data_IF_089057572262
#
_entry.id   IF_089057572262
#
_cell.length_a   1.000
_cell.length_b   1.000
_cell.length_c   1.000
_cell.angle_alpha   90.00
_cell.angle_beta   90.00
_cell.angle_gamma   90.00
#
_symmetry.space_group_name_H-M   'P 1'
#
loop_
_entity.id
_entity.type
_entity.pdbx_description
1 polymer ?
#
# COMPACT_ATOMS: atom_id res chain seq x y z
N UNK A 1 5.48 -11.32 24.13
CA UNK A 1 5.91 -10.41 23.32
C UNK A 1 5.55 -10.88 22.15
N UNK A 2 4.46 -9.88 21.39
CA UNK A 2 3.79 -10.51 20.09
C UNK A 2 4.39 -10.21 18.98
N UNK A 3 5.82 -9.28 18.95
CA UNK A 3 6.89 -9.58 18.02
C UNK A 3 7.79 -10.91 17.60
N UNK A 4 7.95 -11.47 19.46
CA UNK A 4 8.51 -12.88 19.24
C UNK A 4 7.82 -13.95 18.52
N UNK A 5 6.53 -13.85 19.12
CA UNK A 5 5.52 -14.73 18.63
C UNK A 5 5.61 -15.04 16.65
N UNK A 6 5.34 -13.94 16.54
CA UNK A 6 5.29 -13.65 15.02
C UNK A 6 6.38 -13.90 14.49
N UNK A 7 7.68 -13.91 14.74
CA UNK A 7 8.84 -13.80 14.02
C UNK A 7 8.86 -15.67 14.05
N UNK A 8 8.74 -16.52 15.42
CA UNK A 8 8.74 -18.11 15.08
C UNK A 8 7.45 -18.49 14.60
N UNK A 9 6.30 -17.92 14.05
CA UNK A 9 5.00 -18.42 13.52
C UNK A 9 5.56 -18.19 11.94
N UNK A 10 6.50 -17.19 11.94
CA UNK A 10 7.24 -17.07 10.27
C UNK A 10 8.25 -18.41 10.23
N UNK A 11 8.55 -18.46 10.98
CA UNK A 11 9.79 -19.82 10.89
C UNK A 11 9.02 -21.22 10.53
N UNK A 12 8.04 -21.45 11.67
CA UNK A 12 7.49 -22.60 11.45
C UNK A 12 6.45 -22.95 10.28
N UNK A 13 6.16 -21.60 9.20
CA UNK A 13 5.36 -21.79 8.16
C UNK A 13 6.56 -21.60 7.15
N UNK A 14 8.05 -21.80 7.32
CA UNK A 14 8.62 -21.95 6.55
C UNK A 14 9.08 -20.40 5.74
N UNK A 15 8.33 -19.41 6.01
CA UNK A 15 8.57 -18.11 5.34
C UNK A 15 9.70 -17.54 5.53
N UNK A 16 10.54 -17.94 7.13
CA UNK A 16 11.70 -17.09 7.16
C UNK A 16 13.06 -18.67 7.90
N UNK A 17 13.86 -17.61 7.89
CA UNK A 17 14.77 -18.85 8.87
C UNK A 17 14.74 -18.63 10.44
N UNK A 18 15.33 -19.44 11.30
CA UNK A 18 15.52 -19.21 12.29
C UNK A 18 15.11 -17.77 12.78
N UNK A 19 14.52 -17.33 14.31
CA UNK A 19 14.42 -15.65 14.84
C UNK A 19 15.70 -15.34 15.29
N UNK A 20 16.54 -14.86 14.75
CA UNK A 20 17.70 -14.33 15.26
C UNK A 20 17.60 -12.84 16.87
N UNK A 21 18.43 -13.13 17.47
CA UNK A 21 18.27 -11.96 18.32
C UNK A 21 18.81 -10.58 17.93
N UNK A 22 18.26 -9.72 17.96
CA UNK A 22 18.61 -8.22 17.64
C UNK A 22 19.09 -7.40 18.49
N UNK A 23 20.67 -6.92 18.31
CA UNK A 23 20.74 -6.09 19.40
C UNK A 23 20.31 -4.74 19.20
N UNK A 24 20.28 -4.34 20.89
CA UNK A 24 19.32 -3.14 21.07
C UNK A 24 19.02 -2.12 20.49
N UNK A 25 20.21 -1.86 19.73
CA UNK A 25 20.08 -0.71 18.74
C UNK A 25 19.39 -0.34 17.63
N UNK A 26 18.50 -2.09 17.07
CA UNK A 26 17.74 -2.05 16.22
C UNK A 26 16.15 -1.88 16.78
N UNK A 27 16.26 -1.96 18.22
CA UNK A 27 15.03 -2.11 18.53
C UNK A 27 14.87 -0.17 19.27
N UNK A 28 13.72 0.06 18.27
CA UNK A 28 13.96 1.93 18.40
C UNK A 28 12.39 1.93 19.90
N UNK A 29 12.08 1.42 20.20
CA UNK A 29 10.63 1.37 21.15
C UNK A 29 10.05 0.28 21.13
N UNK A 30 9.06 0.47 22.49
CA UNK A 30 8.58 -0.95 22.99
C UNK A 30 7.05 -0.49 22.59
N UNK A 31 5.99 -1.72 23.48
CA UNK A 31 4.63 -1.76 23.15
C UNK A 31 4.09 -2.36 24.33
N UNK A 32 2.76 -1.59 25.10
CA UNK A 32 2.66 -2.27 25.45
C UNK A 32 1.04 -3.06 25.17
N UNK A 33 0.98 -4.46 25.52
CA UNK A 33 -0.12 -5.04 24.95
C UNK A 33 -1.27 -5.30 25.40
N UNK A 34 -1.52 -4.52 26.56
CA UNK A 34 -3.13 -4.46 27.06
C UNK A 34 -3.19 -2.63 27.73
N UNK A 35 -3.90 -2.52 28.21
CA UNK A 35 -4.31 -0.92 29.18
C UNK A 35 -3.50 -1.07 29.95
N UNK A 36 -2.63 -1.85 30.31
CA UNK A 36 -1.76 -1.99 32.15
C UNK A 36 -0.57 -1.24 31.21
N UNK A 37 -0.68 0.06 32.43
CA UNK A 37 0.91 1.06 32.31
C UNK A 37 0.64 1.73 31.85
N UNK A 38 -0.63 2.28 31.20
CA UNK A 38 -0.91 3.44 30.41
C UNK A 38 -2.53 3.74 30.41
N UNK A 39 -3.32 5.03 30.51
CA UNK A 39 -4.22 5.87 29.87
C UNK A 39 -4.19 6.57 29.04
N UNK A 40 -5.40 6.73 28.30
CA UNK A 40 -5.40 7.93 27.46
C UNK A 40 -6.97 8.84 27.55
N UNK A 41 -6.89 9.73 28.29
CA UNK A 41 -8.04 10.40 28.66
C UNK A 41 -8.83 11.28 27.24
N UNK A 42 -9.46 10.81 26.51
CA UNK A 42 -9.92 11.47 25.76
C UNK A 42 -11.13 10.43 24.95
N UNK A 43 -12.01 11.14 23.86
CA UNK A 43 -12.86 10.62 23.64
C UNK A 43 -12.94 10.57 22.26
N UNK A 44 -11.41 10.99 21.87
CA UNK A 44 -11.42 10.57 20.23
C UNK A 44 -10.73 12.41 19.99
N UNK A 45 -11.46 13.08 20.98
CA UNK A 45 -10.57 14.96 20.21
C UNK A 45 -10.32 15.21 21.51
N UNK A 46 -8.97 15.55 21.51
CA UNK A 46 -7.99 16.27 22.02
C UNK A 46 -7.68 15.41 23.18
N UNK A 47 -6.83 15.72 24.67
CA UNK A 47 -7.23 15.21 25.25
C UNK A 47 -5.52 14.40 26.04
N UNK A 48 -5.01 13.75 26.70
CA UNK A 48 -3.94 13.54 27.05
C UNK A 48 -3.89 11.73 27.67
N UNK A 49 -2.39 11.63 27.19
CA UNK A 49 -2.37 10.34 27.75
C UNK A 49 -0.91 10.55 28.72
N UNK A 50 -0.91 9.47 29.60
CA UNK A 50 -0.38 9.25 31.08
C UNK A 50 -0.01 7.70 30.61
N UNK A 51 1.41 7.86 30.62
CA UNK A 51 2.39 6.30 31.09
C UNK A 51 2.99 6.56 32.30
N UNK A 52 2.09 5.55 33.18
CA UNK A 52 1.91 5.12 34.81
C UNK A 52 3.61 5.03 35.03
N UNK A 53 3.95 4.24 34.13
CA UNK A 53 5.57 3.30 34.38
C UNK A 53 7.03 4.87 34.68
N UNK A 54 6.25 5.40 33.54
CA UNK A 54 7.56 6.90 33.24
C UNK A 54 6.73 8.07 34.30
N UNK A 55 5.88 8.00 35.11
CA UNK A 55 5.20 9.23 35.88
C UNK A 55 4.88 10.20 34.43
N UNK A 56 4.64 10.04 33.41
CA UNK A 56 4.75 11.05 32.38
C UNK A 56 3.18 11.31 32.17
N UNK A 57 2.60 12.56 31.95
CA UNK A 57 1.42 13.13 30.74
C UNK A 57 1.90 13.76 29.91
N UNK A 58 1.42 13.25 28.88
CA UNK A 58 1.54 13.78 27.41
C UNK A 58 0.18 14.52 26.43
N UNK A 59 0.06 15.89 26.69
CA UNK A 59 -1.19 16.20 26.01
C UNK A 59 -1.38 16.29 24.49
N UNK A 60 -2.83 15.46 24.23
CA UNK A 60 -2.63 14.65 23.01
C UNK A 60 -3.85 16.36 22.33
N UNK A 61 -3.38 16.37 20.68
CA UNK A 61 -4.30 17.66 20.17
C UNK A 61 -4.74 17.28 18.82
N UNK A 62 -5.72 17.13 18.48
CA UNK A 62 -6.73 16.44 16.84
C UNK A 62 -7.50 15.97 17.25
N UNK A 63 -8.84 15.71 16.65
CA UNK A 63 -9.84 14.97 16.54
C UNK A 63 -8.93 13.25 15.42
N UNK A 64 -9.62 12.20 16.28
CA UNK A 64 -9.26 11.15 15.50
C UNK A 64 -9.72 11.05 14.64
N UNK A 65 -10.02 10.18 13.44
CA UNK A 65 -11.41 9.80 12.76
C UNK A 65 -12.46 8.97 13.30
N UNK A 66 -11.59 7.54 13.81
CA UNK A 66 -12.58 7.10 14.51
C UNK A 66 -12.00 6.87 16.10
N UNK A 67 -13.07 6.59 17.21
CA UNK A 67 -12.69 6.46 18.44
C UNK A 67 -13.00 5.32 18.76
N UNK A 68 -12.68 4.35 19.19
CA UNK A 68 -13.27 3.09 19.87
C UNK A 68 -12.53 2.55 21.69
N UNK A 69 -12.47 1.67 21.68
CA UNK A 69 -11.56 1.70 22.85
C UNK A 69 -10.53 0.95 22.71
N UNK A 70 -9.41 1.90 23.11
CA UNK A 70 -8.45 1.96 23.52
C UNK A 70 -7.48 0.35 24.24
N UNK A 71 -6.78 -0.81 22.96
CA UNK A 71 -6.20 -1.80 23.42
C UNK A 71 -4.80 -2.01 23.21
N UNK A 72 -4.12 -1.22 22.63
CA UNK A 72 -2.15 -1.52 22.38
C UNK A 72 -2.47 0.15 22.41
N UNK A 73 -1.06 0.06 23.17
CA UNK A 73 0.31 1.38 23.33
C UNK A 73 1.24 0.95 22.38
N UNK A 74 1.52 1.44 21.34
CA UNK A 74 3.34 1.43 21.06
C UNK A 74 4.11 2.50 20.80
N UNK A 75 5.27 2.57 21.82
CA UNK A 75 5.83 4.05 21.81
C UNK A 75 7.21 3.17 20.45
N UNK A 76 7.56 4.39 19.74
CA UNK A 76 8.67 4.15 18.72
C UNK A 76 8.88 5.80 18.59
N UNK A 77 10.50 5.55 18.92
CA UNK A 77 11.87 6.67 18.88
C UNK A 77 11.69 6.38 17.09
N UNK A 78 12.02 7.43 16.58
CA UNK A 78 12.62 7.41 14.90
C UNK A 78 13.45 8.20 14.79
N UNK A 79 15.32 7.49 15.29
CA UNK A 79 16.14 8.33 14.98
C UNK A 79 16.25 9.63 13.66
N UNK A 80 15.88 9.30 12.57
CA UNK A 80 16.08 9.98 11.43
C UNK A 80 15.17 11.26 11.44
N UNK A 81 14.78 11.17 12.49
CA UNK A 81 14.05 12.57 12.44
C UNK A 81 13.60 13.36 14.24
N UNK A 82 14.76 12.49 15.12
CA UNK A 82 14.49 12.76 16.28
C UNK A 82 13.11 12.57 16.83
N UNK A 83 12.25 12.03 16.65
CA UNK A 83 11.10 12.05 17.23
C UNK A 83 10.63 10.67 18.33
N UNK A 84 10.03 10.72 18.76
CA UNK A 84 9.12 10.01 19.40
C UNK A 84 7.58 9.69 19.19
N UNK A 85 7.31 8.69 18.67
CA UNK A 85 5.51 8.03 18.30
C UNK A 85 5.12 7.61 19.13
N UNK A 86 3.64 8.11 20.00
CA UNK A 86 3.11 6.99 20.51
C UNK A 86 1.48 6.57 19.36
N UNK A 87 1.53 5.46 19.28
CA UNK A 87 0.68 5.04 18.61
C UNK A 87 -0.78 3.80 19.44
N UNK A 88 -2.18 4.70 20.01
CA UNK A 88 -2.85 3.68 20.17
C UNK A 88 -3.46 3.55 19.16
N UNK A 89 -3.75 1.59 19.45
CA UNK A 89 -4.52 0.91 18.25
C UNK A 89 -5.70 1.10 18.98
N UNK A 90 -6.98 1.65 18.29
CA UNK A 90 -8.32 1.25 18.98
C UNK A 90 -9.25 0.04 18.80
N UNK A 91 -10.05 -0.30 19.61
CA UNK A 91 -10.90 -1.50 18.76
C UNK A 91 -12.30 -0.75 18.46
N UNK A 92 -12.18 -0.25 17.16
CA UNK A 92 -13.78 0.13 16.60
C UNK A 92 -14.66 -1.12 15.76
N UNK A 93 -15.93 -0.81 16.42
CA UNK A 93 -16.70 -1.37 16.00
C UNK A 93 -16.98 -0.55 14.13
N UNK A 94 -16.28 -1.92 13.21
CA UNK A 94 -16.04 -1.97 11.83
C UNK A 94 -17.69 -1.67 11.40
N UNK A 95 -18.22 -1.11 10.56
CA UNK A 95 -19.62 -1.08 10.51
C UNK A 95 -19.25 -2.69 9.47
N UNK A 96 -20.29 -3.37 9.87
CA UNK A 96 -20.60 -4.10 8.85
C UNK A 96 -20.41 -4.44 7.27
N UNK A 97 -19.26 -4.88 6.80
CA UNK A 97 -19.45 -4.50 5.14
C UNK A 97 -21.39 -4.88 5.06
N UNK A 98 -21.58 -3.93 3.78
CA UNK A 98 -23.29 -3.99 4.31
C UNK A 98 -23.43 -5.03 3.45
N UNK A 99 -22.88 -5.62 2.51
CA UNK A 99 -22.45 -7.09 2.28
C UNK A 99 -22.49 -8.32 3.00
N UNK A 100 -23.01 -8.22 4.32
CA UNK A 100 -23.19 -9.68 4.76
C UNK A 100 -23.63 -10.69 3.71
N UNK A 101 -22.29 -11.96 3.96
CA UNK A 101 -22.45 -13.14 2.81
C UNK A 101 -23.70 -14.16 3.06
N UNK A 102 -24.45 -13.26 2.73
CA UNK A 102 -26.36 -14.10 2.39
C UNK A 102 -26.67 -12.99 1.49
N UNK A 103 -26.70 -13.83 -0.04
CA UNK A 103 -27.60 -13.74 -1.22
C UNK A 103 -28.46 -12.34 -1.12
N UNK A 104 -27.81 -11.10 -1.89
CA UNK A 104 -28.28 -10.64 -3.26
C UNK A 104 -27.35 -9.40 -3.24
N UNK A 105 -26.17 -9.85 -4.27
CA UNK A 105 -24.76 -9.15 -4.33
C UNK A 105 -25.63 -8.12 -5.71
N UNK A 106 -26.56 -7.34 -5.91
CA UNK A 106 -25.85 -6.36 -6.77
C UNK A 106 -25.01 -5.25 -6.75
N UNK A 107 -24.29 -5.89 -6.84
CA UNK A 107 -22.78 -4.65 -6.96
C UNK A 107 -22.88 -3.88 -8.52
N UNK A 108 -23.94 -2.73 -8.27
CA UNK A 108 -24.16 -1.76 -9.25
C UNK A 108 -23.12 -0.79 -9.41
N UNK A 109 -22.52 -0.06 -9.03
CA UNK A 109 -21.85 0.78 -8.86
C UNK A 109 -20.03 0.15 -8.94
N UNK A 110 -19.91 0.06 -10.45
CA UNK A 110 -18.01 -0.10 -10.52
C UNK A 110 -17.82 0.92 -11.17
N UNK A 111 -16.13 1.13 -10.65
CA UNK A 111 -15.44 1.58 -11.32
C UNK A 111 -14.07 1.29 -11.79
N UNK A 112 -13.21 1.39 -13.47
CA UNK A 112 -12.19 0.85 -13.50
C UNK A 112 -11.40 1.94 -13.51
N UNK A 113 -10.37 1.97 -13.02
CA UNK A 113 -9.08 3.32 -12.75
C UNK A 113 -7.81 2.46 -12.98
N UNK A 114 -6.97 3.73 -13.68
CA UNK A 114 -5.86 3.58 -14.21
C UNK A 114 -5.07 4.69 -13.88
N UNK A 115 -3.53 4.08 -13.06
CA UNK A 115 -2.36 4.78 -12.70
C UNK A 115 -1.76 5.36 -13.68
N UNK A 116 -1.84 6.52 -13.73
CA UNK A 116 -0.38 6.96 -15.13
C UNK A 116 0.46 8.11 -14.20
N UNK A 117 1.76 8.48 -14.75
CA UNK A 117 2.82 9.50 -14.24
C UNK A 117 1.84 11.35 -14.98
N UNK A 118 1.50 11.19 -16.13
CA UNK A 118 0.85 12.30 -15.90
C UNK A 118 -0.46 12.79 -15.83
N UNK A 119 -1.60 12.15 -15.76
CA UNK A 119 -2.62 11.76 -15.26
C UNK A 119 -2.12 10.97 -13.69
N UNK A 120 -2.62 11.08 -12.63
CA UNK A 120 -2.05 10.34 -11.76
C UNK A 120 -3.29 9.36 -11.43
N UNK A 121 -4.87 9.73 -12.03
CA UNK A 121 -5.58 8.88 -12.14
C UNK A 121 -6.73 9.30 -13.19
N UNK A 122 -6.85 8.21 -14.24
CA UNK A 122 -8.10 8.00 -15.19
C UNK A 122 -9.05 7.35 -14.69
N UNK A 123 -10.22 7.28 -14.19
CA UNK A 123 -11.08 6.39 -14.06
C UNK A 123 -12.39 6.84 -14.78
N UNK A 124 -13.36 5.51 -14.85
CA UNK A 124 -14.29 5.23 -15.82
C UNK A 124 -15.23 4.45 -14.95
N UNK A 125 -16.37 4.81 -15.08
CA UNK A 125 -17.45 4.42 -14.24
C UNK A 125 -18.97 3.87 -15.43
N UNK A 126 -18.59 3.87 -16.16
CA UNK A 126 -19.61 2.95 -17.25
C UNK A 126 -20.33 4.20 -18.26
N UNK A 127 -19.99 5.36 -18.18
CA UNK A 127 -20.36 6.47 -18.31
C UNK A 127 -20.17 7.73 -18.98
N UNK A 128 -18.93 7.61 -17.23
CA UNK A 128 -17.90 9.02 -17.71
C UNK A 128 -16.76 9.12 -17.29
N UNK A 129 -15.72 9.47 -17.88
CA UNK A 129 -14.24 9.83 -17.23
C UNK A 129 -14.00 10.90 -16.41
N UNK A 130 -13.22 10.53 -15.03
CA UNK A 130 -12.73 11.48 -14.04
C UNK A 130 -11.12 11.34 -14.74
N UNK A 131 -10.88 12.24 -14.98
CA UNK A 131 -9.24 12.55 -14.06
C UNK A 131 -8.83 13.30 -13.31
N UNK A 132 -7.62 12.82 -12.65
CA UNK A 132 -6.85 13.11 -11.22
C UNK A 132 -5.61 13.83 -11.75
N UNK A 133 -5.35 15.23 -12.28
CA UNK A 133 -4.10 15.32 -12.36
C UNK A 133 -3.08 15.46 -11.32
N UNK A 134 -1.12 14.98 -11.88
CA UNK A 134 -0.18 14.75 -10.64
C UNK A 134 0.13 16.04 -10.34
N UNK A 135 0.48 16.65 -9.70
CA UNK A 135 0.39 17.86 -8.73
C UNK A 135 2.27 17.96 -8.70
N UNK A 136 2.81 16.53 -8.86
CA UNK A 136 4.44 17.01 -9.54
C UNK A 136 4.91 17.39 -8.27
N UNK A 137 4.60 17.28 -6.91
CA UNK A 137 5.63 17.64 -5.82
C UNK A 137 7.22 17.43 -5.68
N UNK A 138 7.80 15.92 -6.00
CA UNK A 138 8.72 16.51 -6.59
C UNK A 138 9.79 16.98 -7.65
N UNK A 139 8.94 17.81 -8.12
CA UNK A 139 9.51 18.94 -9.00
C UNK A 139 9.99 20.08 -8.54
N UNK A 140 9.14 20.32 -7.73
CA UNK A 140 9.04 21.66 -6.74
C UNK A 140 10.23 21.75 -5.83
N UNK A 141 10.15 20.55 -5.35
CA UNK A 141 11.71 20.35 -4.20
C UNK A 141 13.02 19.49 -4.39
N UNK A 142 13.23 19.03 -6.28
CA UNK A 142 14.26 18.63 -6.57
C UNK A 142 15.14 19.60 -6.56
N UNK A 143 15.45 20.85 -7.17
CA UNK A 143 16.59 21.95 -7.31
C UNK A 143 16.97 22.00 -5.88
N UNK A 144 16.72 22.00 -4.75
CA UNK A 144 16.64 22.18 -3.37
C UNK A 144 17.64 20.39 -2.63
N UNK A 145 16.91 19.57 -3.21
CA UNK A 145 17.22 18.19 -3.15
C UNK A 145 18.43 17.72 -3.57
N UNK A 146 18.88 18.44 -4.78
CA UNK A 146 20.21 18.36 -6.03
C UNK A 146 20.58 19.34 -5.13
N UNK A 147 20.62 20.46 -4.73
CA UNK A 147 21.45 21.27 -4.11
C UNK A 147 22.44 20.65 -2.75
N UNK A 148 21.97 20.34 -2.23
CA UNK A 148 21.69 19.38 -0.46
C UNK A 148 22.74 18.42 -1.08
N UNK A 149 22.46 17.73 -2.15
CA UNK A 149 22.86 16.75 -2.13
C UNK A 149 24.52 16.57 -2.68
N UNK A 150 24.81 17.84 -3.47
CA UNK A 150 25.88 18.23 -4.10
C UNK A 150 26.74 18.78 -3.50
N UNK A 151 26.30 19.45 -1.95
CA UNK A 151 26.53 20.00 -1.05
C UNK A 151 27.50 18.30 -0.12
N UNK A 152 26.36 17.71 0.15
CA UNK A 152 26.81 16.65 0.43
C UNK A 152 27.80 15.77 0.33
N UNK A 153 28.25 15.59 -1.41
CA UNK A 153 28.83 14.99 -1.37
C UNK A 153 30.34 15.37 -1.50
N UNK A 154 30.39 17.01 -1.23
CA UNK A 154 31.84 17.53 -1.12
C UNK A 154 32.05 17.56 0.43
N UNK A 155 32.08 16.70 1.12
CA UNK A 155 31.55 16.31 2.76
C UNK A 155 32.01 14.95 2.93
N UNK A 156 33.21 14.46 4.20
CA UNK A 156 33.63 13.45 4.61
C UNK A 156 32.29 12.21 5.14
N UNK A 157 31.81 11.81 3.84
CA UNK A 157 30.89 10.49 4.00
C UNK A 157 31.66 9.90 5.50
N UNK A 158 30.68 8.76 5.80
CA UNK A 158 30.94 7.55 6.60
C UNK A 158 31.30 6.43 5.71
N UNK A 159 32.68 5.65 6.17
CA UNK A 159 33.21 4.56 5.92
C UNK A 159 33.29 3.58 6.80
N UNK A 160 32.39 2.17 7.05
CA UNK A 160 32.22 1.78 8.17
C UNK A 160 33.44 0.61 8.01
N UNK A 161 34.03 0.36 6.38
CA UNK A 161 34.59 -0.61 6.39
C UNK A 161 35.85 -0.20 6.53
N UNK A 162 36.33 1.26 6.49
CA UNK A 162 37.60 1.51 7.00
C UNK A 162 37.79 2.02 8.40
N UNK A 163 36.52 2.45 8.98
CA UNK A 163 36.29 2.90 10.50
C UNK A 163 35.93 4.32 10.62
N UNK A 164 35.56 4.76 9.16
CA UNK A 164 35.77 6.63 9.14
C UNK A 164 34.76 7.00 9.47
N UNK A 165 34.69 8.00 10.07
CA UNK A 165 33.19 8.58 10.94
C UNK A 165 32.93 9.69 9.98
N UNK A 166 31.45 9.99 10.15
CA UNK A 166 30.76 11.10 8.84
C UNK A 166 31.28 12.34 9.83
N UNK A 167 31.81 13.33 9.33
CA UNK A 167 31.86 15.08 9.48
C UNK A 167 30.89 15.54 10.14
N UNK A 168 31.23 16.34 11.22
CA UNK A 168 29.75 17.27 11.66
C UNK A 168 29.18 17.80 9.97
N UNK A 169 30.03 18.39 9.57
CA UNK A 169 29.42 18.77 8.13
C UNK A 169 28.74 18.23 6.86
N UNK A 170 29.13 16.91 6.79
CA UNK A 170 27.92 15.88 6.39
C UNK A 170 27.07 15.74 6.96
N UNK A 171 26.64 15.19 8.57
CA UNK A 171 26.15 15.01 9.21
C UNK A 171 24.55 16.34 8.99
N UNK A 172 25.24 17.68 8.78
CA UNK A 172 24.32 18.35 9.00
C UNK A 172 23.77 18.49 6.98
N UNK A 173 24.53 18.62 6.31
CA UNK A 173 24.39 18.23 4.75
C UNK A 173 22.87 17.01 4.48
N UNK A 174 23.41 15.78 5.28
CA UNK A 174 22.48 14.55 5.08
C UNK A 174 21.24 14.72 6.01
N UNK A 175 21.41 15.81 7.35
CA UNK A 175 19.84 15.99 7.83
C UNK A 175 19.35 17.16 7.08
N UNK A 176 19.94 18.27 5.72
CA UNK A 176 18.86 18.65 5.21
C UNK A 176 18.20 18.57 4.05
N UNK A 177 19.22 17.13 3.01
CA UNK A 177 18.61 16.96 2.00
C UNK A 177 17.51 15.94 2.78
N UNK A 178 17.61 14.49 3.83
CA UNK A 178 16.61 14.32 4.33
C UNK A 178 15.45 14.91 4.37
N UNK A 179 15.20 16.24 5.34
CA UNK A 179 14.33 16.88 5.36
C UNK A 179 14.00 17.47 4.36
N UNK A 180 14.49 17.75 3.48
CA UNK A 180 13.66 18.39 1.81
C UNK A 180 12.87 16.60 1.52
N UNK A 181 13.62 15.96 1.24
CA UNK A 181 12.92 14.96 1.00
C UNK A 181 11.88 14.37 1.59
N UNK A 182 11.89 14.05 3.16
CA UNK A 182 10.75 14.37 4.10
C UNK A 182 9.83 15.15 3.56
N UNK A 183 9.78 16.68 3.56
CA UNK A 183 8.99 17.35 2.84
C UNK A 183 8.18 16.96 1.69
N UNK A 184 9.01 16.33 1.10
CA UNK A 184 8.11 15.83 -0.35
C UNK A 184 7.55 14.89 -0.41
N UNK A 185 7.72 13.54 0.40
CA UNK A 185 7.03 12.87 0.96
C UNK A 185 5.66 12.80 1.96
N UNK A 186 6.16 13.95 2.68
CA UNK A 186 5.00 14.26 3.38
C UNK A 186 3.50 15.19 2.67
N UNK A 187 4.03 16.06 1.99
CA UNK A 187 3.71 16.40 0.69
C UNK A 187 2.35 15.72 0.03
N UNK A 188 3.39 14.77 -0.57
CA UNK A 188 2.61 13.48 -1.66
C UNK A 188 1.61 12.77 -0.43
N UNK A 189 1.89 12.69 0.69
CA UNK A 189 1.33 11.20 1.18
C UNK A 189 -0.37 12.59 1.82
N UNK A 190 0.15 13.81 2.46
CA UNK A 190 -1.23 14.67 2.51
C UNK A 190 -1.90 14.52 1.36
N UNK A 191 -1.53 15.09 0.25
CA UNK A 191 -2.15 15.16 -1.14
C UNK A 191 -3.55 13.95 -1.37
N UNK A 192 -2.33 12.17 -1.45
CA UNK A 192 -3.22 11.38 -1.06
C UNK A 192 -4.10 11.08 0.10
N UNK A 193 -4.25 11.84 1.24
CA UNK A 193 -5.19 11.62 2.05
C UNK A 193 -6.28 12.33 2.37
N UNK A 194 -6.06 14.20 1.65
CA UNK A 194 -6.93 15.26 0.94
C UNK A 194 -7.66 14.65 -0.13
N UNK A 195 -6.82 13.89 -1.47
CA UNK A 195 -7.61 13.20 -2.07
C UNK A 195 -8.59 12.25 -1.66
N UNK A 196 -7.99 11.32 -0.61
CA UNK A 196 -8.89 10.49 -0.04
C UNK A 196 -9.81 10.99 1.04
N UNK A 197 -9.57 11.80 1.66
CA UNK A 197 -10.68 12.35 2.63
C UNK A 197 -11.59 13.17 1.93
N UNK A 198 -11.54 13.96 0.62
CA UNK A 198 -12.96 14.06 0.10
C UNK A 198 -13.43 13.02 -0.20
N UNK A 199 -12.53 11.15 -0.31
CA UNK A 199 -13.77 10.32 -0.69
C UNK A 199 -14.53 9.49 0.11
N UNK A 200 -14.53 10.52 1.62
CA UNK A 200 -15.27 9.87 2.42
C UNK A 200 -16.13 10.67 3.07
N UNK A 201 -16.58 11.69 2.25
CA UNK A 201 -17.57 12.91 2.56
C UNK A 201 -17.31 13.75 4.27
N UNK A 202 -16.48 13.39 4.74
CA UNK A 202 -15.73 14.38 5.79
C UNK A 202 -15.77 15.77 5.30
N UNK A 203 -16.11 16.99 5.77
CA UNK A 203 -15.95 17.86 5.29
C UNK A 203 -14.37 18.72 5.56
N UNK A 204 -13.77 19.08 5.13
CA UNK A 204 -13.05 20.25 5.58
C UNK A 204 -13.29 21.83 4.82
N UNK A 205 -13.69 22.75 5.29
CA UNK A 205 -13.68 24.24 4.74
C UNK A 205 -12.06 24.51 4.38
N UNK A 206 -12.70 24.63 2.76
CA UNK A 206 -11.53 25.61 2.15
C UNK A 206 -11.58 25.28 0.78
N UNK A 207 -12.14 25.69 0.08
CA UNK A 207 -12.57 26.04 -1.50
C UNK A 207 -10.82 26.32 -2.23
N UNK A 208 -10.49 25.33 -2.48
CA UNK A 208 -9.03 24.98 -3.77
C UNK A 208 -8.89 24.14 -4.17
N UNK A 209 -9.02 22.54 -3.61
CA UNK A 209 -8.80 21.63 -3.81
C UNK A 209 -10.47 20.56 -4.42
N UNK A 210 -11.27 21.42 -5.40
CA UNK A 210 -12.56 21.14 -5.68
C UNK A 210 -12.03 19.39 -6.83
N UNK A 211 -12.81 18.21 -6.20
CA UNK A 211 -12.84 16.97 -7.08
C UNK A 211 -11.71 15.98 -6.99
N UNK A 212 -12.35 15.20 -6.62
CA UNK A 212 -12.66 13.87 -8.01
C UNK A 212 -12.05 12.92 -7.07
N UNK A 213 -11.73 12.65 -5.85
CA UNK A 213 -11.79 11.41 -4.90
C UNK A 213 -12.93 11.52 -4.17
N UNK A 214 -13.74 12.32 -3.80
CA UNK A 214 -14.62 12.04 -2.79
C UNK A 214 -15.70 11.36 -3.55
N UNK A 215 -16.01 10.90 -4.48
CA UNK A 215 -17.07 10.06 -5.48
C UNK A 215 -16.65 8.46 -5.53
N UNK A 216 -15.44 8.10 -5.87
CA UNK A 216 -15.14 6.99 -6.31
C UNK A 216 -15.24 5.77 -5.21
N UNK A 217 -14.46 5.59 -4.21
CA UNK A 217 -14.74 4.38 -2.77
C UNK A 217 -15.93 5.13 -1.80
N UNK A 218 -17.41 5.74 -2.65
CA UNK A 218 -18.16 5.76 -2.08
C UNK A 218 -19.14 5.87 -2.40
N UNK A 219 -19.41 6.01 -3.83
CA UNK A 219 -20.63 5.27 -4.96
C UNK A 219 -19.90 4.10 -5.32
N UNK A 220 -18.93 3.67 -5.63
CA UNK A 220 -18.59 2.30 -6.06
C UNK A 220 -17.88 1.38 -4.97
N UNK A 221 -19.12 0.14 -5.30
CA UNK A 221 -18.65 -1.62 -4.17
C UNK A 221 -17.68 -2.01 -4.49
N UNK A 222 -17.33 -1.80 -6.64
CA UNK A 222 -16.11 -2.38 -7.29
C UNK A 222 -15.50 -1.13 -7.85
N UNK A 223 -14.22 -1.54 -7.09
CA UNK A 223 -13.10 -1.04 -7.99
C UNK A 223 -12.15 -1.56 -8.77
N UNK A 224 -11.98 -1.38 -10.08
CA UNK A 224 -11.47 -2.03 -10.84
C UNK A 224 -10.17 -1.50 -11.26
N UNK A 225 -8.84 -2.55 -11.17
CA UNK A 225 -7.68 -1.45 -11.77
C UNK A 225 -6.56 -3.15 -12.18
N UNK A 226 -5.73 -2.77 -13.08
CA UNK A 226 -4.67 -3.29 -13.38
C UNK A 226 -3.48 -4.32 -12.18
N UNK A 227 -3.24 -5.17 -12.45
CA UNK A 227 -2.30 -5.72 -11.70
C UNK A 227 -0.83 -5.25 -11.45
N UNK A 228 -0.70 -3.71 -11.37
CA UNK A 228 0.64 -3.55 -11.35
C UNK A 228 2.02 -4.12 -10.17
N UNK A 229 2.55 -4.22 -11.00
CA UNK A 229 4.33 -4.56 -10.34
C UNK A 229 4.67 -3.68 -10.03
N UNK A 230 4.58 -2.65 -9.17
CA UNK A 230 4.92 -1.83 -8.98
C UNK A 230 6.99 -1.54 -8.52
N UNK A 231 7.03 -2.33 -7.82
CA UNK A 231 8.21 -3.27 -7.37
C UNK A 231 9.05 -3.17 -8.41
N UNK A 232 8.78 -4.14 -9.67
CA UNK A 232 9.42 -4.28 -10.64
C UNK A 232 9.45 -3.16 -11.26
N UNK A 233 8.36 -2.12 -11.78
CA UNK A 233 8.65 -0.86 -12.47
C UNK A 233 9.29 -0.13 -11.73
N UNK A 234 9.69 0.25 -10.55
CA UNK A 234 10.68 1.10 -9.79
C UNK A 234 12.32 0.66 -9.33
N UNK A 235 12.50 -0.88 -10.39
CA UNK A 235 13.28 -1.13 -10.08
C UNK A 235 14.73 -0.33 -10.73
N UNK A 236 15.89 -0.40 -10.11
CA UNK A 236 16.71 0.33 -11.12
C UNK A 236 17.11 -0.23 -12.14
N UNK A 237 17.72 0.42 -12.85
CA UNK A 237 18.01 -0.02 -14.42
C UNK A 237 19.58 -1.19 -14.19
N UNK A 238 19.41 -1.87 -15.39
CA UNK A 238 20.73 -3.00 -15.19
C UNK A 238 21.99 -2.69 -15.57
N UNK A 239 22.71 -2.64 -15.12
CA UNK A 239 24.76 -2.07 -14.78
C UNK A 239 24.26 -1.97 -16.10
N UNK A 240 25.39 -1.12 -16.85
CA UNK A 240 25.77 -0.31 -18.22
C UNK A 240 24.64 -0.59 -19.29
N UNK A 241 23.55 -0.66 -19.02
CA UNK A 241 22.17 0.32 -19.21
C UNK A 241 22.08 1.42 -19.67
N UNK A 242 22.44 1.83 -21.43
CA UNK A 242 22.47 3.11 -21.85
C UNK A 242 21.20 4.14 -21.53
N UNK A 243 19.94 3.41 -21.67
CA UNK A 243 18.67 3.61 -21.23
C UNK A 243 18.62 4.18 -19.35
N UNK A 244 19.97 4.06 -18.72
CA UNK A 244 19.59 4.11 -17.26
C UNK A 244 18.89 5.82 -16.97
N UNK A 245 19.30 6.57 -17.36
CA UNK A 245 19.20 8.12 -17.32
C UNK A 245 17.07 7.94 -17.51
N UNK A 246 16.52 7.54 -18.42
CA UNK A 246 15.26 7.64 -18.96
C UNK A 246 14.50 7.16 -17.69
N UNK A 247 15.05 6.03 -17.65
CA UNK A 247 14.49 4.74 -16.42
C UNK A 247 14.66 5.10 -15.00
N UNK A 248 15.77 6.27 -14.79
CA UNK A 248 15.73 7.06 -13.04
C UNK A 248 14.69 8.03 -13.24
N UNK A 249 14.61 8.82 -14.67
CA UNK A 249 13.21 9.50 -14.61
C UNK A 249 11.77 9.58 -14.03
N UNK A 250 11.73 8.15 -15.58
CA UNK A 250 10.31 7.34 -15.21
C UNK A 250 9.88 6.54 -13.80
N UNK A 251 11.11 5.55 -13.22
CA UNK A 251 10.84 5.52 -11.67
C UNK A 251 10.71 7.08 -10.71
N UNK A 252 11.27 7.81 -11.01
CA UNK A 252 10.45 8.92 -10.19
C UNK A 252 9.44 9.32 -10.40
N UNK A 253 9.52 9.62 -11.40
CA UNK A 253 7.62 10.10 -11.93
C UNK A 253 6.52 8.70 -10.95
N UNK A 254 6.93 7.73 -11.53
CA UNK A 254 5.86 6.86 -10.89
C UNK A 254 5.78 6.48 -9.28
N UNK A 255 7.13 7.18 -8.56
CA UNK A 255 7.50 7.19 -7.09
C UNK A 255 6.59 8.52 -6.53
N UNK A 256 6.40 9.24 -7.28
CA UNK A 256 5.77 10.81 -7.24
C UNK A 256 4.38 10.80 -7.15
N UNK A 257 3.77 10.23 -7.92
CA UNK A 257 2.49 9.75 -7.93
C UNK A 257 2.12 8.59 -6.69
N UNK A 258 3.11 8.13 -6.75
CA UNK A 258 3.17 6.65 -5.42
C UNK A 258 2.16 5.61 -5.70
N UNK A 259 2.43 4.83 -7.21
CA UNK A 259 1.12 4.34 -7.30
C UNK A 259 0.83 3.00 -6.60
N UNK A 260 2.12 2.58 -5.40
CA UNK A 260 1.27 1.29 -4.77
C UNK A 260 1.21 1.84 -3.09
N UNK A 261 1.28 2.90 -2.93
CA UNK A 261 0.59 3.65 -1.90
C UNK A 261 -1.06 4.21 -2.12
N UNK A 262 -1.46 5.05 -3.39
CA UNK A 262 -2.26 5.23 -3.72
C UNK A 262 -3.48 4.13 -3.94
N UNK A 263 -2.91 2.36 -4.35
CA UNK A 263 -3.76 1.32 -4.73
C UNK A 263 -4.27 0.56 -3.25
N UNK A 264 -3.17 0.80 -2.36
CA UNK A 264 -3.52 0.50 -0.89
C UNK A 264 -4.89 1.09 -0.67
N UNK A 265 -4.06 2.57 -0.38
CA UNK A 265 -5.10 3.33 0.10
C UNK A 265 -6.67 3.23 -0.76
N UNK A 266 -6.94 3.36 -2.01
CA UNK A 266 -8.05 2.97 -2.32
C UNK A 266 -8.54 1.66 -2.37
N UNK A 267 -7.76 0.16 -2.25
CA UNK A 267 -7.92 -1.27 -1.89
C UNK A 267 -9.31 -0.52 -0.18
N UNK A 268 -7.95 -0.56 1.08
CA UNK A 268 -8.39 -0.03 2.24
C UNK A 268 -9.69 0.25 1.99
N UNK A 269 -9.92 1.54 1.76
CA UNK A 269 -10.88 2.57 1.97
C UNK A 269 -12.16 1.94 0.90
N UNK A 270 -12.16 0.78 0.13
CA UNK A 270 -13.14 0.10 -0.27
C UNK A 270 -13.85 -0.72 0.53
N UNK A 271 -12.61 -1.48 0.52
CA UNK A 271 -13.01 -2.92 2.01
C UNK A 271 -13.54 -2.35 2.91
N UNK A 272 -13.09 -1.01 3.71
CA UNK A 272 -14.04 -0.57 5.03
C UNK A 272 -15.11 -0.17 4.74
N UNK A 273 -16.19 -0.27 3.70
CA UNK A 273 -16.99 -0.36 3.49
C UNK A 273 -18.07 -1.75 2.92
N UNK A 274 -16.93 -2.23 2.74
CA UNK A 274 -17.46 -4.00 2.61
C UNK A 274 -17.38 -4.00 0.68
N UNK A 275 -16.72 -3.22 -0.03
CA UNK A 275 -16.41 -2.97 -1.14
C UNK A 275 -15.44 -4.10 -1.73
N UNK A 276 -15.32 -4.47 -3.31
CA UNK A 276 -13.86 -5.12 -3.28
C UNK A 276 -13.27 -4.39 -4.25
N UNK A 277 -11.81 -4.55 -3.88
CA UNK A 277 -10.98 -4.41 -5.29
C UNK A 277 -10.78 -5.65 -6.24
N UNK A 278 -10.51 -5.87 -7.45
CA UNK A 278 -10.70 -6.50 -8.76
C UNK A 278 -9.50 -5.87 -9.47
N UNK A 279 -8.17 -6.93 -9.05
CA UNK A 279 -7.03 -6.38 -10.37
C UNK A 279 -6.83 -7.50 -11.26
N UNK A 280 -6.84 -6.89 -12.34
CA UNK A 280 -6.80 -7.85 -13.64
C UNK A 280 -5.36 -8.14 -14.35
N UNK A 281 -5.25 -8.95 -14.34
CA UNK A 281 -4.09 -9.55 -14.98
C UNK A 281 -3.52 -8.81 -16.68
N UNK A 282 -2.73 -7.78 -16.67
CA UNK A 282 -2.51 -6.94 -17.87
C UNK A 282 -1.83 -7.81 -19.07
N UNK A 283 -1.00 -8.82 -18.98
CA UNK A 283 -0.82 -9.91 -20.17
C UNK A 283 -1.56 -10.65 -20.90
N UNK A 284 -2.72 -10.72 -20.30
CA UNK A 284 -3.55 -11.40 -20.87
C UNK A 284 -4.84 -10.20 -21.40
N UNK A 285 -5.05 -9.33 -20.49
CA UNK A 285 -6.21 -8.30 -21.07
C UNK A 285 -5.60 -7.44 -22.23
N UNK A 286 -4.46 -7.29 -22.24
CA UNK A 286 -4.06 -6.07 -22.79
C UNK A 286 -4.39 -4.78 -23.05
N UNK A 287 -4.67 -4.42 -21.64
CA UNK A 287 -5.71 -2.95 -21.78
C UNK A 287 -5.34 -1.78 -22.51
N UNK A 288 -3.97 -1.58 -22.72
CA UNK A 288 -3.15 -0.30 -23.25
C UNK A 288 -3.34 -0.68 -24.94
N UNK A 289 -3.77 -1.66 -25.39
CA UNK A 289 -3.54 -2.20 -26.62
C UNK A 289 -4.99 -3.01 -27.37
N UNK A 290 -5.75 -2.76 -26.56
CA UNK A 290 -7.42 -4.31 -26.86
C UNK A 290 -8.20 -2.74 -27.18
N UNK A 291 -8.99 -2.64 -28.20
CA UNK A 291 -9.95 -2.06 -28.68
C UNK A 291 -11.10 -2.01 -27.34
N UNK A 292 -11.71 -1.61 -27.07
CA UNK A 292 -12.82 -1.84 -26.07
C UNK A 292 -13.94 -1.80 -26.74
N UNK A 293 -14.74 -1.41 -27.99
CA UNK A 293 -15.53 -1.85 -28.81
C UNK A 293 -15.10 -3.14 -29.68
N UNK A 294 -14.63 -3.26 -30.78
CA UNK A 294 -14.19 -4.60 -31.55
C UNK A 294 -13.29 -5.41 -30.50
N UNK A 295 -13.01 -5.61 -29.87
CA UNK A 295 -11.95 -6.14 -28.93
C UNK A 295 -10.37 -6.28 -29.95
N UNK A 296 -10.19 -5.75 -31.19
CA UNK A 296 -8.97 -6.14 -31.77
C UNK A 296 -7.65 -5.55 -30.96
N UNK A 297 -6.51 -6.44 -31.41
CA UNK A 297 -5.54 -6.19 -30.54
C UNK A 297 -4.38 -5.13 -31.17
N UNK A 298 -4.33 -4.06 -31.15
CA UNK A 298 -2.98 -2.95 -31.58
C UNK A 298 -2.02 -3.18 -31.27
N UNK A 299 -0.89 -3.56 -31.86
CA UNK A 299 0.61 -3.61 -31.19
C UNK A 299 1.36 -2.28 -31.38
N UNK A 300 1.09 -1.72 -32.26
CA UNK A 300 1.21 -0.33 -32.66
C UNK A 300 0.71 0.52 -30.79
N UNK A 301 -0.07 0.17 -30.54
CA UNK A 301 -0.73 1.25 -29.29
C UNK A 301 -0.14 1.15 -28.09
N UNK A 302 1.09 -0.35 -28.27
CA UNK A 302 2.04 -0.29 -26.79
C UNK A 302 3.05 0.93 -27.15
N UNK A 303 3.00 1.64 -28.22
CA UNK A 303 4.10 2.86 -28.05
C UNK A 303 3.73 3.60 -27.06
N UNK A 304 4.53 4.42 -26.13
CA UNK A 304 4.49 5.76 -25.67
C UNK A 304 4.02 6.90 -26.37
N UNK A 305 4.48 6.83 -27.71
CA UNK A 305 4.47 8.18 -28.46
C UNK A 305 3.19 8.42 -28.89
N UNK A 306 2.39 6.81 -28.65
CA UNK A 306 1.11 6.86 -29.08
C UNK A 306 0.20 6.90 -27.86
N UNK A 307 -0.62 8.37 -28.11
CA UNK A 307 -1.72 9.06 -26.84
C UNK A 307 -2.95 8.91 -27.25
N UNK A 308 -3.23 8.54 -28.24
CA UNK A 308 -4.28 8.47 -29.05
C UNK A 308 -4.84 7.38 -29.73
N UNK A 309 -5.64 6.77 -29.74
CA UNK A 309 -5.78 5.13 -29.94
C UNK A 309 -6.97 5.13 -31.26
N UNK A 310 -6.61 4.60 -32.52
CA UNK A 310 -7.57 4.59 -33.56
C UNK A 310 -7.78 3.41 -33.95
N UNK A 311 -8.69 2.83 -34.23
CA UNK A 311 -9.06 1.69 -34.41
C UNK A 311 -9.37 1.13 -35.99
N UNK A 312 -8.03 0.43 -36.43
CA UNK A 312 -8.22 0.47 -38.05
C UNK A 312 -10.01 -0.59 -38.55
N UNK A 313 -10.04 -1.16 -37.27
CA UNK A 313 -11.72 -2.50 -37.59
C UNK A 313 -12.92 -1.85 -37.23
N UNK A 314 -12.88 -0.73 -36.36
CA UNK A 314 -14.24 -0.57 -35.76
C UNK A 314 -14.47 1.15 -36.21
N UNK A 315 -13.31 1.85 -36.38
CA UNK A 315 -13.24 3.63 -36.22
C UNK A 315 -13.24 4.07 -34.57
N UNK A 316 -12.94 3.06 -34.03
CA UNK A 316 -13.03 3.72 -32.64
C UNK A 316 -12.00 4.47 -32.32
N UNK A 317 -12.06 5.62 -31.43
CA UNK A 317 -11.21 6.58 -31.33
C UNK A 317 -11.29 7.63 -29.92
N UNK A 318 -10.13 7.37 -28.84
CA UNK A 318 -10.18 8.21 -27.86
C UNK A 318 -8.67 7.96 -27.27
N UNK A 319 -8.59 8.64 -26.31
CA UNK A 319 -7.15 8.78 -25.22
C UNK A 319 -6.69 7.32 -24.67
N UNK A 320 -5.55 7.26 -25.10
CA UNK A 320 -5.03 5.94 -24.35
C UNK A 320 -5.39 5.45 -23.04
N UNK A 321 -5.00 6.56 -21.91
CA UNK A 321 -5.22 5.90 -20.67
C UNK A 321 -6.83 6.02 -20.54
N UNK A 322 -8.25 6.66 -21.21
CA UNK A 322 -9.42 6.44 -21.16
C UNK A 322 -9.70 5.16 -22.12
N UNK A 323 -9.00 5.05 -23.17
CA UNK A 323 -9.41 3.71 -23.40
C UNK A 323 -8.75 2.12 -22.82
N UNK A 324 -7.57 2.36 -21.89
CA UNK A 324 -7.33 1.32 -20.92
C UNK A 324 -8.30 1.00 -19.69
N UNK A 325 -8.62 2.30 -19.76
CA UNK A 325 -9.79 2.21 -18.48
C UNK A 325 -11.53 1.68 -18.61
N UNK A 326 -11.61 2.06 -19.45
CA UNK A 326 -13.16 1.22 -20.83
C UNK A 326 -12.96 0.25 -20.86
N UNK A 327 -11.59 -0.78 -21.52
CA UNK A 327 -11.36 -2.16 -21.36
C UNK A 327 -10.67 -2.86 -20.27
N UNK A 328 -10.93 -2.02 -19.13
CA UNK A 328 -10.89 -2.72 -17.64
C UNK A 328 -12.34 -2.84 -17.05
N UNK A 329 -12.90 -1.66 -17.66
CA UNK A 329 -14.18 -1.81 -17.10
C UNK A 329 -15.26 -2.95 -17.65
N UNK A 330 -15.03 -2.94 -18.83
CA UNK A 330 -16.00 -4.48 -20.04
C UNK A 330 -15.08 -5.41 -19.57
N UNK A 331 -13.86 -5.77 -19.05
CA UNK A 331 -13.45 -7.26 -18.49
C UNK A 331 -14.08 -7.56 -17.52
N UNK A 332 -14.04 -6.58 -16.11
CA UNK A 332 -14.64 -6.70 -15.03
C UNK A 332 -16.30 -6.83 -14.97
N UNK A 333 -16.85 -6.65 -16.28
CA UNK A 333 -18.68 -6.68 -16.46
C UNK A 333 -18.47 -8.27 -17.38
N UNK A 334 -17.52 -8.66 -17.85
CA UNK A 334 -17.57 -9.97 -18.76
C UNK A 334 -18.02 -9.23 -20.11
N UNK A 335 -18.37 -7.84 -20.25
CA UNK A 335 -18.88 -7.71 -21.71
C UNK A 335 -17.68 -7.09 -22.78
N UNK A 336 -16.35 -7.84 -22.17
CA UNK A 336 -15.17 -7.18 -23.33
C UNK A 336 -15.03 -7.58 -24.17
N UNK A 337 -15.19 -7.81 -25.69
CA UNK A 337 -15.05 -8.59 -26.70
C UNK A 337 -13.78 -8.89 -27.01
N UNK A 338 -13.43 -9.75 -27.50
CA UNK A 338 -12.02 -10.93 -27.94
C UNK A 338 -11.06 -11.11 -26.69
N UNK A 339 -11.92 -11.26 -25.36
CA UNK A 339 -11.60 -11.78 -23.90
C UNK A 339 -11.92 -13.00 -23.14
N UNK A 340 -13.07 -13.68 -23.94
CA UNK A 340 -13.74 -14.24 -23.77
C UNK A 340 -14.52 -13.96 -22.34
N UNK A 341 -16.19 -14.89 -21.93
CA UNK A 341 -16.99 -14.82 -20.70
C UNK A 341 -16.79 -14.70 -19.51
N UNK A 342 -15.46 -16.25 -19.90
CA UNK A 342 -15.41 -17.24 -18.47
C UNK A 342 -14.73 -16.29 -17.24
N UNK A 343 -15.05 -16.11 -16.55
CA UNK A 343 -14.32 -15.13 -15.26
C UNK A 343 -13.46 -16.28 -14.49
N UNK A 344 -13.97 -17.25 -13.95
CA UNK A 344 -12.27 -18.47 -13.59
C UNK A 344 -11.31 -18.62 -14.01
N UNK A 345 -11.26 -18.97 -15.19
CA UNK A 345 -9.72 -18.77 -15.88
C UNK A 345 -9.30 -17.45 -16.27
N UNK A 346 -9.58 -16.41 -15.42
CA UNK A 346 -8.99 -14.80 -16.15
C UNK A 346 -7.90 -14.45 -15.20
N UNK A 347 -7.56 -15.05 -14.02
CA UNK A 347 -6.70 -14.92 -12.71
C UNK A 347 -6.42 -13.95 -12.15
N UNK A 348 -7.61 -12.93 -12.24
CA UNK A 348 -7.94 -12.32 -11.49
C UNK A 348 -7.66 -12.01 -9.29
N UNK A 349 -7.36 -11.18 -9.23
CA UNK A 349 -6.94 -10.80 -8.08
C UNK A 349 -7.44 -9.75 -7.46
N UNK A 350 -9.01 -10.64 -6.67
CA UNK A 350 -9.47 -10.01 -5.21
C UNK A 350 -8.86 -9.68 -4.12
N UNK A 351 -9.35 -8.06 -3.90
CA UNK A 351 -8.99 -7.85 -2.34
C UNK A 351 -9.48 -9.05 -1.28
N UNK A 352 -10.70 -9.77 -1.46
CA UNK A 352 -10.83 -10.75 -0.66
C UNK A 352 -10.56 -12.12 -1.03
N UNK A 353 -10.21 -12.51 -1.63
CA UNK A 353 -9.08 -13.53 -2.16
C UNK A 353 -8.53 -14.44 -0.75
N UNK A 354 -8.71 -14.99 0.18
CA UNK A 354 -8.76 -15.17 1.43
C UNK A 354 -7.22 -16.61 0.51
N UNK A 355 -6.06 -16.12 0.39
CA UNK A 355 -4.73 -16.75 0.83
C UNK A 355 -4.96 -16.84 2.62
N UNK A 356 -5.93 -18.12 2.96
CA UNK A 356 -6.04 -18.51 4.43
C UNK A 356 -4.91 -18.60 4.71
N UNK A 357 -4.15 -17.75 5.45
CA UNK A 357 -3.16 -17.65 7.07
C UNK A 357 -4.26 -18.63 7.65
N UNK A 358 -4.07 -20.09 7.58
CA UNK A 358 -4.32 -20.51 8.68
C UNK A 358 -3.92 -20.14 10.03
N UNK A 359 -4.31 -19.30 10.75
CA UNK A 359 -3.42 -19.64 11.79
C UNK A 359 -4.49 -20.55 12.72
N UNK A 360 -3.34 -21.92 12.32
CA UNK A 360 -3.40 -23.25 13.06
C UNK A 360 -2.71 -22.60 14.84
N UNK A 361 -4.27 -23.23 15.10
CA UNK A 361 -4.02 -22.37 16.77
C UNK A 361 -3.09 -23.85 17.37
N UNK A 362 -2.08 -24.03 18.08
CA UNK A 362 -1.30 -24.83 19.04
C UNK A 362 -2.37 -26.17 19.55
N UNK A 363 -3.83 -25.95 19.66
CA UNK A 363 -4.97 -26.80 19.91
C UNK A 363 -4.74 -28.14 18.43
N UNK A 364 -4.50 -27.66 17.04
CA UNK A 364 -4.66 -28.28 16.28
C UNK A 364 -3.47 -29.15 15.76
N UNK A 365 -2.70 -28.70 15.98
CA UNK A 365 -1.16 -29.16 16.26
C UNK A 365 -1.17 -30.30 17.45
N UNK A 366 -1.51 -30.20 18.90
CA UNK A 366 -1.79 -31.10 19.53
C UNK A 366 -2.17 -32.08 19.20
N UNK A 367 -3.65 -31.84 18.48
CA UNK A 367 -4.58 -33.34 17.81
C UNK A 367 -3.72 -33.88 16.92
N UNK A 368 -2.98 -33.30 15.55
CA UNK A 368 -1.86 -33.83 14.68
C UNK A 368 -0.99 -34.62 14.99
N UNK A 369 -0.10 -34.04 16.50
CA UNK A 369 1.14 -34.42 17.47
C UNK A 369 0.35 -35.95 18.03
N UNK A 370 -1.06 -36.30 18.53
CA UNK A 370 -1.73 -37.47 19.17
C UNK A 370 -2.14 -38.31 18.59
N UNK A 371 -2.59 -38.04 17.09
CA UNK A 371 -2.52 -39.19 15.99
C UNK A 371 -1.25 -39.88 15.35
N UNK A 372 -0.03 -39.07 15.80
CA UNK A 372 1.45 -40.17 15.25
C UNK A 372 1.88 -40.75 16.62
N UNK A 373 1.28 -41.17 17.76
CA UNK A 373 1.91 -42.06 18.84
C UNK A 373 0.74 -43.52 18.38
N UNK A 374 0.65 -44.10 17.54
CA UNK A 374 0.21 -45.98 17.67
C UNK A 374 0.94 -45.81 16.68
N UNK A 375 1.76 -46.89 16.96
CA UNK A 375 2.87 -47.86 16.50
C UNK A 375 2.18 -48.97 16.71
N UNK A 376 1.53 -49.69 15.56
CA UNK A 376 1.74 -51.00 15.56
C UNK A 376 2.89 -51.83 15.89
N UNK A 377 3.03 -52.93 16.79
CA UNK A 377 4.73 -53.61 17.13
C UNK A 377 5.03 -53.12 17.79
N UNK A 378 4.68 -54.21 19.40
CA UNK A 378 5.51 -54.17 20.48
C UNK A 378 6.66 -54.57 20.38
N UNK A 379 8.32 -54.05 20.97
CA UNK A 379 8.83 -54.41 21.71
C UNK A 379 9.84 -53.03 22.16
N UNK A 380 9.64 -53.41 23.56
CA UNK A 380 10.43 -52.73 24.53
C UNK A 380 12.51 -52.94 24.57
N UNK A 381 12.94 -51.99 23.76
CA UNK A 381 14.28 -52.19 24.63
C UNK A 381 14.22 -50.76 25.50
N UNK A 382 14.55 -51.29 27.13
CA UNK A 382 14.69 -50.49 27.75
C UNK A 382 16.28 -50.29 27.81
N UNK A 383 17.05 -48.96 27.39
CA UNK A 383 18.83 -48.97 27.70
C UNK A 383 18.96 -48.03 28.66
N UNK A 384 19.69 -48.81 29.60
CA UNK A 384 20.40 -48.83 31.32
C UNK A 384 21.65 -47.92 30.24
N UNK A 385 22.43 -46.73 30.95
CA UNK A 385 23.32 -45.85 30.76
C UNK A 385 24.02 -46.47 32.45
N UNK A 386 25.18 -46.54 32.69
CA UNK A 386 26.00 -46.73 33.20
C UNK A 386 26.64 -44.71 34.18
#
# INVERSE_FOLDING_TARGET
MKRVDLAYNRFFQGLGGIPKYKPIRKYSGWTYPSKAGWKTDTNGKDGTLTLNDLGLTIKMRGQAKSWGTPTTLTITYKPSINAWYASITVKTETPDPKYGSESDLKYEKIVAYDLGTETAITAFNGSEFEEIANRRFTKTLEPKVKAAGKEKRRKQAPNFKKGIKASKRWKKANKKESQLNRKAANARRDWQHVLMQSLMGETPKTALHRKVTSDLSSRYDIGVTEKLNTKGMTRKAKKGSKRKKQKAGLNKAILDVGFGTLNKMLTYKIELKGGIVLQLPTRQLKPSQRCPECGKVHKNWAELSNRYHVCDACGFELDRDKTSTMVMFNAALGKQPGYGTDLDKRGFSSSTSKTSKHTGSMRQLGKMKRQKSRSKDGSADTLSWP
#
